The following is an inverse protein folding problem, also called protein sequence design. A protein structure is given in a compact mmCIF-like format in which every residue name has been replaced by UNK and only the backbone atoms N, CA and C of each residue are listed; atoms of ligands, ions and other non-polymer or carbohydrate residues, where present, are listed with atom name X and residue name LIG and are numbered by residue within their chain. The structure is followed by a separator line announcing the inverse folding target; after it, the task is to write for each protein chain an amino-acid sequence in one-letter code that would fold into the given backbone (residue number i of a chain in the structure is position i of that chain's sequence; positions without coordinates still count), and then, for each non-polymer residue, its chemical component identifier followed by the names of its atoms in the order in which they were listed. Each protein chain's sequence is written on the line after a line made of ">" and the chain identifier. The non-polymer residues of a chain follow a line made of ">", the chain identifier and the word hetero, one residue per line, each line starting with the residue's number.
data_IF_203316874530
#
_entry.id   IF_203316874530
#
_cell.length_a   1.000
_cell.length_b   1.000
_cell.length_c   1.000
_cell.angle_alpha   90.00
_cell.angle_beta   90.00
_cell.angle_gamma   90.00
#
_symmetry.space_group_name_H-M   'P 1'
#
loop_
_entity.id
_entity.type
_entity.pdbx_description
1 polymer ?
#
# COMPACT_ATOMS: atom_id res chain seq x y z
N UNK A 1 -2.36 18.82 -15.83
CA UNK A 1 -2.10 17.66 -15.64
C UNK A 1 -3.57 16.84 -14.49
N UNK A 2 -4.16 15.95 -15.54
CA UNK A 2 -5.59 16.00 -14.56
C UNK A 2 -5.16 15.02 -13.31
N UNK A 3 -5.91 15.67 -12.22
CA UNK A 3 -5.52 14.61 -10.93
C UNK A 3 -6.68 13.49 -10.77
N UNK A 4 -5.34 13.07 -10.98
CA UNK A 4 -6.56 11.32 -11.52
C UNK A 4 -7.10 10.63 -10.26
N UNK A 5 -6.59 11.17 -9.35
CA UNK A 5 -7.16 10.65 -7.62
C UNK A 5 -8.34 11.76 -7.32
N UNK A 6 -8.50 12.66 -7.52
CA UNK A 6 -9.17 13.73 -7.35
C UNK A 6 -10.94 12.97 -8.08
N UNK A 7 -10.63 12.49 -9.26
CA UNK A 7 -11.61 11.54 -9.72
C UNK A 7 -12.53 10.41 -8.79
N UNK A 8 -11.72 9.83 -8.00
CA UNK A 8 -12.33 8.62 -7.57
C UNK A 8 -13.63 9.66 -5.89
N UNK A 9 -14.86 9.32 -6.58
CA UNK A 9 -15.76 9.20 -5.36
C UNK A 9 -15.53 8.77 -4.49
N UNK A 10 -17.14 8.88 -3.81
CA UNK A 10 -17.08 8.02 -2.22
C UNK A 10 -15.89 8.16 -1.17
N UNK A 11 -15.02 8.65 -1.37
CA UNK A 11 -13.67 8.61 -0.81
C UNK A 11 -14.08 8.97 1.22
N UNK A 12 -13.64 7.99 1.74
CA UNK A 12 -13.86 8.19 3.41
C UNK A 12 -12.79 8.16 4.17
N UNK A 13 -11.34 8.75 3.66
CA UNK A 13 -10.01 8.81 4.04
C UNK A 13 -8.86 9.79 2.97
N UNK A 14 -8.84 10.59 3.57
CA UNK A 14 -7.72 11.61 2.86
C UNK A 14 -6.04 10.94 2.47
N UNK A 15 -5.76 9.48 3.18
CA UNK A 15 -4.89 8.77 2.63
C UNK A 15 -5.10 8.34 1.34
N UNK A 16 -3.59 8.54 0.65
CA UNK A 16 -3.10 7.38 -0.41
C UNK A 16 -2.78 6.56 0.52
N UNK A 17 -3.48 5.23 -0.82
CA UNK A 17 -3.06 4.04 -0.42
C UNK A 17 -2.03 2.95 -1.65
N UNK A 18 -1.03 2.78 -1.37
CA UNK A 18 -0.25 2.16 -2.25
C UNK A 18 -0.72 0.26 -2.15
N UNK A 19 -1.17 -0.33 -3.05
CA UNK A 19 -1.43 -1.84 -2.24
C UNK A 19 -0.52 -2.61 -3.47
N UNK A 20 -0.09 -3.72 -3.14
CA UNK A 20 0.60 -4.77 -3.65
C UNK A 20 -0.45 -6.01 -3.55
N UNK A 21 -0.40 -6.51 -4.91
CA UNK A 21 -1.43 -8.51 -4.80
C UNK A 21 -1.54 -8.76 -6.03
N UNK A 22 -2.12 -9.94 -6.41
CA UNK A 22 -2.06 -10.70 -7.34
C UNK A 22 -0.14 -10.92 -7.09
N UNK A 23 -0.15 -11.41 -6.37
CA UNK A 23 1.69 -12.36 -6.54
C UNK A 23 1.67 -13.66 -7.35
N UNK A 24 2.47 -13.76 -8.06
CA UNK A 24 2.69 -14.89 -8.83
C UNK A 24 2.97 -15.63 -8.04
N UNK A 25 3.33 -15.63 -7.25
CA UNK A 25 4.50 -16.65 -6.15
C UNK A 25 5.28 -15.93 -4.79
N UNK A 26 6.20 -15.38 -4.77
CA UNK A 26 6.93 -14.81 -3.72
C UNK A 26 7.67 -13.25 -3.89
N UNK A 27 8.33 -12.82 -3.32
CA UNK A 27 8.71 -11.53 -3.30
C UNK A 27 10.11 -11.70 -4.92
N UNK A 28 10.29 -12.68 -5.37
CA UNK A 28 10.73 -12.58 -6.99
C UNK A 28 9.45 -12.28 -8.22
N UNK A 29 8.32 -13.19 -7.61
CA UNK A 29 7.12 -13.24 -8.45
C UNK A 29 6.16 -11.59 -8.84
N UNK A 30 5.78 -11.48 -10.67
CA UNK A 30 5.49 -10.36 -10.53
C UNK A 30 3.73 -10.35 -9.61
N UNK A 31 3.61 -8.97 -9.99
CA UNK A 31 2.53 -8.83 -8.78
C UNK A 31 1.92 -7.32 -9.54
N UNK A 32 0.59 -7.02 -9.16
CA UNK A 32 -0.15 -5.95 -9.43
C UNK A 32 0.14 -4.65 -8.00
N UNK A 33 0.38 -3.77 -8.69
CA UNK A 33 0.44 -2.21 -8.03
C UNK A 33 -0.70 -1.46 -8.26
N UNK A 34 -1.39 -1.35 -7.72
CA UNK A 34 -2.57 -0.19 -7.40
C UNK A 34 -2.29 0.94 -6.04
N UNK A 35 -2.47 2.17 -6.69
CA UNK A 35 -2.28 3.51 -5.97
C UNK A 35 -4.21 4.31 -5.88
N UNK A 36 -4.76 4.15 -4.72
CA UNK A 36 -5.58 4.66 -5.00
C UNK A 36 -6.09 5.42 -2.95
N UNK A 37 -7.55 5.29 -3.20
CA UNK A 37 -7.91 6.04 -1.56
C UNK A 37 -9.17 4.86 -1.33
N UNK A 38 -9.47 4.67 0.01
CA UNK A 38 -10.61 3.66 1.03
C UNK A 38 -11.98 4.50 0.38
N UNK A 39 -12.95 3.95 -0.41
CA UNK A 39 -14.07 4.65 -0.67
C UNK A 39 -15.51 3.38 0.34
N UNK A 40 -16.52 4.26 0.74
CA UNK A 40 -17.68 3.63 0.96
C UNK A 40 -18.54 2.82 0.51
N UNK A 41 -17.98 2.82 -0.91
CA UNK A 41 -19.09 1.61 -1.84
C UNK A 41 -18.01 1.72 -3.34
N UNK A 42 -18.23 0.62 -3.96
CA UNK A 42 -17.57 0.44 -4.60
C UNK A 42 -18.68 0.62 -6.36
N UNK A 43 -20.15 0.69 -5.83
CA UNK A 43 -20.93 1.41 -7.03
C UNK A 43 -21.00 1.90 -8.28
N UNK A 44 -19.73 3.24 -8.09
CA UNK A 44 -19.53 3.95 -9.23
C UNK A 44 -17.82 3.89 -8.88
N UNK A 45 -17.27 3.44 -10.15
CA UNK A 45 -16.01 3.21 -10.54
C UNK A 45 -15.64 4.08 -11.69
N UNK A 46 -15.03 5.33 -11.72
CA UNK A 46 -14.56 5.67 -12.63
C UNK A 46 -14.03 5.71 -13.90
N UNK A 47 -14.53 6.02 -14.89
CA UNK A 47 -13.80 5.60 -16.44
C UNK A 47 -12.43 5.27 -16.12
N UNK A 48 -11.74 4.11 -16.60
CA UNK A 48 -10.22 4.00 -16.27
C UNK A 48 -9.67 3.53 -15.46
N UNK A 49 -10.63 3.37 -14.26
CA UNK A 49 -10.15 2.91 -13.28
C UNK A 49 -10.25 1.46 -12.62
N UNK A 50 -10.16 1.25 -11.57
CA UNK A 50 -10.10 -0.45 -10.53
C UNK A 50 -11.34 -0.27 -9.40
N UNK A 51 -12.18 -0.86 -9.03
CA UNK A 51 -13.01 -0.89 -7.96
C UNK A 51 -12.19 -2.02 -6.97
N UNK A 52 -11.86 -2.54 -5.92
CA UNK A 52 -11.18 -3.78 -5.05
C UNK A 52 -11.21 -3.70 -3.52
N UNK A 53 -12.02 -4.84 -3.59
CA UNK A 53 -12.47 -5.32 -2.34
C UNK A 53 -11.47 -6.30 -1.90
N UNK A 54 -10.85 -6.64 -0.59
CA UNK A 54 -9.76 -7.38 -0.04
C UNK A 54 -9.80 -7.94 1.20
N UNK A 55 -10.27 -9.56 1.23
CA UNK A 55 -10.43 -10.05 2.29
C UNK A 55 -9.67 -9.65 3.16
N UNK A 56 -10.17 -10.06 4.57
CA UNK A 56 -9.60 -9.87 5.65
C UNK A 56 -8.65 -11.13 5.93
N UNK A 57 -7.02 -9.96 6.53
CA UNK A 57 -6.42 -11.04 6.71
C UNK A 57 -4.83 -10.34 7.65
N UNK A 58 -4.22 -11.19 8.19
CA UNK A 58 -3.44 -10.50 9.32
C UNK A 58 -2.07 -10.00 8.77
N UNK A 59 -1.64 -9.02 9.53
CA UNK A 59 -1.04 -7.70 8.83
C UNK A 59 0.40 -7.88 10.10
N UNK A 60 1.28 -8.10 9.56
CA UNK A 60 2.50 -7.08 10.41
C UNK A 60 3.10 -5.76 9.95
N UNK A 61 2.86 -4.41 10.89
CA UNK A 61 3.08 -3.58 10.32
C UNK A 61 4.57 -2.77 10.77
N UNK A 62 5.24 -2.16 10.14
CA UNK A 62 6.98 -1.83 9.74
C UNK A 62 6.10 -0.26 9.74
N UNK A 63 6.98 0.54 10.00
CA UNK A 63 6.78 2.21 9.90
C UNK A 63 8.27 2.90 9.25
N UNK A 64 8.21 3.09 7.85
CA UNK A 64 9.13 3.63 6.87
C UNK A 64 8.83 5.07 7.78
N UNK A 65 10.63 5.97 7.88
CA UNK A 65 10.57 6.93 8.93
C UNK A 65 11.71 7.31 8.37
N UNK A 66 11.70 8.71 7.73
CA UNK A 66 12.81 9.50 7.03
C UNK A 66 11.88 10.29 6.11
N UNK A 67 13.09 10.52 4.94
CA UNK A 67 12.92 11.11 3.97
C UNK A 67 12.16 10.36 2.91
N UNK A 68 10.98 10.68 2.15
CA UNK A 68 10.88 9.99 1.12
C UNK A 68 10.84 10.19 -0.59
N UNK A 69 11.25 9.03 -1.08
CA UNK A 69 10.85 8.06 -1.11
C UNK A 69 11.74 7.09 -0.40
N UNK A 70 13.09 7.67 0.12
CA UNK A 70 13.76 6.42 0.30
C UNK A 70 13.76 5.88 1.25
N UNK A 71 12.95 6.33 2.90
CA UNK A 71 12.67 5.47 3.73
C UNK A 71 11.85 4.58 3.76
N UNK A 72 10.88 4.48 2.54
CA UNK A 72 9.98 3.21 2.07
C UNK A 72 11.11 2.08 1.53
N UNK A 73 11.87 2.48 0.74
CA UNK A 73 12.39 1.66 -0.25
C UNK A 73 13.66 0.75 0.82
N UNK A 74 13.94 1.44 2.13
CA UNK A 74 14.94 1.04 2.88
C UNK A 74 14.09 0.02 3.50
N UNK A 75 12.97 0.44 4.04
CA UNK A 75 11.96 -0.29 5.13
C UNK A 75 11.37 -1.53 3.79
N UNK A 76 11.40 -1.57 2.52
CA UNK A 76 11.19 -2.72 1.61
C UNK A 76 12.01 -4.22 1.86
N UNK A 77 13.31 -3.05 1.38
CA UNK A 77 14.89 -3.58 1.42
C UNK A 77 14.74 -4.88 2.48
N UNK A 78 14.60 -4.26 3.83
CA UNK A 78 14.87 -4.71 4.95
C UNK A 78 13.54 -6.26 4.94
N UNK A 79 12.38 -5.87 4.47
CA UNK A 79 11.31 -6.87 4.80
C UNK A 79 12.23 -7.85 3.36
N UNK A 80 12.29 -7.94 2.83
CA UNK A 80 12.69 -8.42 1.35
C UNK A 80 14.38 -9.73 2.19
N UNK A 81 14.96 -8.91 2.78
CA UNK A 81 16.42 -9.75 3.50
C UNK A 81 15.57 -10.30 4.45
N UNK A 82 14.74 -10.63 4.80
CA UNK A 82 14.17 -11.12 6.07
C UNK A 82 12.82 -11.91 5.69
N UNK A 83 12.42 -12.13 4.29
CA UNK A 83 11.15 -12.87 4.20
C UNK A 83 11.24 -13.99 4.82
N UNK A 84 12.39 -14.79 4.67
CA UNK A 84 12.15 -16.25 5.10
C UNK A 84 11.65 -16.42 6.66
N UNK A 85 11.96 -15.37 7.21
CA UNK A 85 11.51 -15.33 8.86
C UNK A 85 10.41 -14.68 9.35
N UNK A 86 9.73 -14.13 8.38
CA UNK A 86 8.79 -12.91 8.14
C UNK A 86 6.99 -14.13 7.89
N UNK A 87 7.71 -15.40 7.73
CA UNK A 87 6.20 -16.21 7.31
C UNK A 87 4.89 -15.27 6.35
N UNK A 88 5.63 -14.63 5.42
CA UNK A 88 4.46 -13.77 4.67
C UNK A 88 3.48 -14.73 4.01
N UNK A 89 2.57 -14.19 3.55
CA UNK A 89 1.15 -14.74 2.84
C UNK A 89 0.67 -14.46 2.15
N UNK A 90 1.33 -13.13 1.36
CA UNK A 90 1.44 -12.74 0.07
C UNK A 90 0.02 -12.92 -0.79
N UNK A 91 -1.21 -12.66 0.67
CA UNK A 91 -2.34 -11.75 -0.18
C UNK A 91 -2.35 -10.89 -0.93
N UNK A 92 -2.09 -9.60 -0.02
CA UNK A 92 -2.08 -8.40 -0.53
C UNK A 92 -0.76 -7.78 0.73
N UNK A 93 -0.19 -6.71 0.58
CA UNK A 93 0.53 -5.70 0.81
C UNK A 93 0.35 -4.39 0.73
N UNK A 94 0.39 -3.44 1.84
CA UNK A 94 0.03 -1.96 1.38
C UNK A 94 1.22 -0.93 2.37
N UNK A 95 0.76 0.08 1.73
CA UNK A 95 1.67 1.54 2.67
C UNK A 95 0.67 2.93 2.59
N UNK A 96 0.49 2.84 3.52
CA UNK A 96 -0.76 4.17 3.89
C UNK A 96 0.53 5.41 3.74
N UNK A 97 -0.04 6.70 3.03
CA UNK A 97 0.65 8.06 2.89
C UNK A 97 -0.94 8.66 3.52
N UNK A 98 -0.36 9.00 4.86
CA UNK A 98 -1.32 10.11 5.55
C UNK A 98 -0.68 11.03 5.65
N UNK A 99 -0.83 12.23 6.31
CA UNK A 99 -0.90 13.53 7.00
C UNK A 99 1.06 13.77 7.55
N UNK A 100 1.67 12.73 8.04
CA UNK A 100 2.63 12.41 8.52
C UNK A 100 3.67 12.05 7.32
N UNK A 101 3.30 11.11 6.17
CA UNK A 101 4.12 11.25 5.15
C UNK A 101 4.34 12.49 4.40
N UNK A 102 4.46 13.55 4.81
CA UNK A 102 4.60 15.08 4.47
C UNK A 102 5.67 15.76 5.12
N UNK A 103 6.25 15.49 6.39
CA UNK A 103 6.99 15.72 7.57
C UNK A 103 8.26 16.22 7.05
N UNK A 104 8.67 15.92 5.49
CA UNK A 104 9.71 16.20 5.21
C UNK A 104 11.09 14.78 5.61
N UNK A 105 12.12 15.43 6.58
CA UNK A 105 13.16 14.03 7.21
C UNK A 105 12.53 13.32 8.04
N UNK A 106 11.24 13.83 8.69
CA UNK A 106 10.77 12.85 9.87
C UNK A 106 8.77 12.33 8.97
N UNK A 107 9.16 12.31 8.21
CA UNK A 107 7.99 11.62 7.65
C UNK A 107 7.37 10.20 7.79
N UNK A 108 6.45 9.81 7.73
CA UNK A 108 6.43 8.60 8.47
C UNK A 108 5.20 7.91 7.59
N UNK A 109 5.37 6.92 7.16
CA UNK A 109 4.63 5.68 6.10
C UNK A 109 4.65 4.37 6.94
N UNK A 110 3.09 4.10 7.14
CA UNK A 110 2.98 2.79 7.46
C UNK A 110 2.56 2.03 6.47
N UNK A 111 3.72 1.15 6.62
CA UNK A 111 3.70 -0.11 5.88
C UNK A 111 2.86 -1.67 6.45
N UNK A 112 2.17 -2.17 5.91
CA UNK A 112 1.66 -3.29 6.33
C UNK A 112 1.50 -4.75 5.43
N UNK A 113 2.16 -5.61 6.15
CA UNK A 113 2.77 -6.67 5.48
C UNK A 113 2.07 -7.97 6.05
N UNK A 114 1.22 -9.00 4.73
CA UNK A 114 0.37 -9.62 4.90
C UNK A 114 0.59 -10.85 5.62
N UNK A 115 0.86 -11.51 6.41
CA UNK A 115 1.30 -12.98 7.17
C UNK A 115 0.48 -14.11 7.60
N UNK A 116 1.23 -15.20 7.77
CA UNK A 116 -0.21 -16.38 8.16
C UNK A 116 -0.73 -16.41 9.85
#
# INVERSE_FOLDING_TARGET
>A
MSDTISKISNTISEEIIAIYTDYESDCQGAYTAIIGKKVSSLDEIPNGMIGREFPATKFQKFIAKGEMPNAVMQTWKTIWEQDEVLNRAYQYDFEVYGEKSQNGSESEVEVFLSVK
#
